data_IF_328634195406
#
_entry.id   IF_328634195406
#
_cell.length_a   1.000
_cell.length_b   1.000
_cell.length_c   1.000
_cell.angle_alpha   90.00
_cell.angle_beta   90.00
_cell.angle_gamma   90.00
#
_symmetry.space_group_name_H-M   'P 1'
#
loop_
_entity.id
_entity.type
_entity.pdbx_description
1 polymer ?
#
# COMPACT_ATOMS: atom_id res chain seq x y z
N UNK A 1 52.13 2.35 -6.23
CA UNK A 1 50.84 3.05 -7.27
C UNK A 1 49.37 2.51 -7.55
N UNK A 2 48.63 3.21 -7.04
CA UNK A 2 47.60 3.23 -6.91
C UNK A 2 47.15 2.54 -8.05
N UNK A 3 46.26 1.66 -8.88
CA UNK A 3 45.91 1.09 -10.64
C UNK A 3 44.48 2.23 -10.37
N UNK A 4 44.88 2.87 -11.64
CA UNK A 4 43.46 3.70 -11.93
C UNK A 4 42.35 2.92 -11.84
N UNK A 5 41.29 3.83 -11.62
CA UNK A 5 39.66 3.12 -10.94
C UNK A 5 38.56 2.74 -11.84
N UNK A 6 38.83 1.57 -12.58
CA UNK A 6 38.55 1.12 -14.13
C UNK A 6 39.19 1.38 -15.27
N UNK A 7 40.59 0.48 -15.42
CA UNK A 7 41.47 0.00 -16.55
C UNK A 7 40.75 -1.07 -17.19
N UNK A 8 39.30 -0.70 -17.41
CA UNK A 8 38.74 -2.15 -18.36
C UNK A 8 38.79 -2.17 -19.54
N UNK A 9 40.35 -3.46 -19.85
CA UNK A 9 40.02 -3.04 -21.33
C UNK A 9 38.93 -3.90 -22.40
N UNK A 10 39.23 -3.49 -23.83
CA UNK A 10 37.49 -3.65 -24.52
C UNK A 10 37.59 -5.25 -24.86
N UNK A 11 39.29 -5.85 -24.73
CA UNK A 11 38.54 -7.13 -24.87
C UNK A 11 38.00 -8.00 -23.55
N UNK A 12 38.05 -7.76 -22.36
CA UNK A 12 37.28 -7.95 -21.58
C UNK A 12 35.73 -7.36 -21.53
N UNK A 13 35.26 -6.34 -21.79
CA UNK A 13 33.96 -5.70 -22.71
C UNK A 13 33.39 -7.11 -23.46
N UNK A 14 34.60 -7.04 -24.59
CA UNK A 14 34.39 -8.14 -25.88
C UNK A 14 33.65 -9.86 -25.49
N UNK A 15 34.58 -10.07 -24.27
CA UNK A 15 34.90 -11.50 -23.45
C UNK A 15 33.08 -11.73 -22.81
N UNK A 16 32.39 -10.33 -22.36
CA UNK A 16 31.46 -10.70 -21.73
C UNK A 16 30.39 -10.37 -22.59
N UNK A 17 30.18 -10.13 -24.08
CA UNK A 17 29.02 -10.53 -25.12
C UNK A 17 28.63 -9.23 -25.73
N UNK A 18 29.66 -7.96 -25.21
CA UNK A 18 29.58 -7.11 -26.05
C UNK A 18 30.36 -7.19 -27.42
N UNK A 19 29.43 -6.55 -28.60
CA UNK A 19 30.14 -6.66 -29.68
C UNK A 19 31.10 -5.09 -29.45
N UNK A 20 32.38 -5.27 -30.68
CA UNK A 20 33.26 -4.67 -30.60
C UNK A 20 33.15 -2.74 -30.52
N UNK A 21 32.21 -2.56 -31.23
CA UNK A 21 31.72 -0.99 -31.24
C UNK A 21 31.18 -0.49 -30.28
N UNK A 22 30.42 -1.20 -29.76
CA UNK A 22 29.59 -0.85 -28.45
C UNK A 22 30.23 -1.30 -27.10
N UNK A 23 31.47 -2.04 -27.30
CA UNK A 23 32.68 -1.93 -25.80
C UNK A 23 34.01 -0.95 -26.44
N UNK A 24 34.58 -0.13 -27.45
CA UNK A 24 34.26 0.77 -27.70
C UNK A 24 33.83 2.15 -27.22
N UNK A 25 32.90 2.28 -27.35
CA UNK A 25 31.68 3.11 -27.42
C UNK A 25 32.15 3.72 -25.55
N UNK A 26 31.57 2.24 -24.98
CA UNK A 26 31.71 2.16 -23.24
C UNK A 26 32.87 2.50 -22.82
N UNK A 27 33.62 1.72 -23.42
CA UNK A 27 35.19 2.00 -22.71
C UNK A 27 35.35 3.72 -22.74
N UNK A 28 35.12 4.23 -23.71
CA UNK A 28 35.29 5.79 -23.54
C UNK A 28 34.71 6.48 -22.31
N UNK A 29 33.35 6.12 -22.43
CA UNK A 29 32.41 6.74 -21.30
C UNK A 29 33.31 6.15 -19.95
N UNK A 30 33.58 5.03 -19.70
CA UNK A 30 34.76 4.82 -18.32
C UNK A 30 35.88 5.66 -18.17
N UNK A 31 36.29 5.75 -19.21
CA UNK A 31 37.86 6.52 -19.26
C UNK A 31 37.30 7.99 -18.47
N UNK A 32 36.18 8.46 -18.89
CA UNK A 32 35.81 9.84 -18.27
C UNK A 32 35.59 9.92 -16.93
N UNK A 33 35.04 8.36 -16.17
CA UNK A 33 34.96 8.27 -15.47
C UNK A 33 36.25 7.76 -14.26
N UNK A 34 37.15 7.23 -15.01
CA UNK A 34 38.67 7.15 -14.09
C UNK A 34 39.13 7.48 -13.38
N UNK A 35 38.50 8.84 -13.57
CA UNK A 35 38.93 10.65 -12.82
C UNK A 35 38.57 10.53 -11.46
N UNK A 36 37.67 9.67 -11.28
CA UNK A 36 36.62 10.03 -9.64
C UNK A 36 36.64 8.89 -8.83
N UNK A 37 37.40 9.75 -7.93
CA UNK A 37 38.47 8.75 -6.85
C UNK A 37 37.25 8.26 -5.74
N UNK A 38 35.79 8.76 -5.56
CA UNK A 38 34.30 7.97 -5.04
C UNK A 38 34.20 6.54 -5.49
N UNK A 39 34.29 5.45 -5.24
CA UNK A 39 33.91 4.28 -5.75
C UNK A 39 32.36 4.43 -5.63
N UNK A 40 31.27 5.06 -4.79
CA UNK A 40 29.85 5.73 -4.89
C UNK A 40 29.34 6.30 -5.39
N UNK A 41 30.66 7.83 -5.33
CA UNK A 41 29.90 8.77 -6.53
C UNK A 41 29.96 7.95 -8.10
N UNK A 42 31.02 6.96 -8.43
CA UNK A 42 31.77 6.61 -9.89
C UNK A 42 30.59 5.78 -10.13
N UNK A 43 30.05 4.94 -8.85
CA UNK A 43 29.23 4.04 -9.30
C UNK A 43 28.05 4.62 -9.64
N UNK A 44 27.03 5.48 -8.72
CA UNK A 44 26.24 6.01 -9.33
C UNK A 44 26.18 6.98 -10.77
N UNK A 45 27.02 7.54 -11.24
CA UNK A 45 27.49 7.78 -12.42
C UNK A 45 27.02 6.65 -13.26
N UNK A 46 27.84 5.74 -13.14
CA UNK A 46 27.92 4.31 -14.02
C UNK A 46 26.19 3.73 -14.13
N UNK A 47 25.72 3.95 -12.54
CA UNK A 47 23.87 3.35 -12.63
C UNK A 47 22.85 4.13 -13.15
N UNK A 48 23.26 5.73 -13.20
CA UNK A 48 22.63 6.27 -13.95
C UNK A 48 22.46 7.05 -15.70
N UNK A 49 23.87 6.60 -15.83
CA UNK A 49 23.94 6.99 -17.48
C UNK A 49 25.03 6.09 -18.19
N UNK A 50 25.32 4.82 -17.61
CA UNK A 50 26.44 3.97 -18.61
C UNK A 50 25.43 2.80 -18.57
N UNK A 51 24.53 1.96 -17.47
CA UNK A 51 23.97 0.80 -17.46
C UNK A 51 22.70 0.93 -17.99
N UNK A 52 22.00 -0.28 -19.12
CA UNK A 52 20.85 -0.05 -19.55
C UNK A 52 20.91 -1.28 -19.43
N UNK A 53 19.24 -2.02 -19.85
CA UNK A 53 18.44 -3.34 -20.07
C UNK A 53 19.38 -3.88 -21.34
N UNK A 54 19.81 -2.75 -22.20
CA UNK A 54 20.76 -3.56 -23.30
C UNK A 54 22.04 -3.96 -23.37
N UNK A 55 22.69 -4.12 -22.18
CA UNK A 55 24.19 -4.36 -22.55
C UNK A 55 23.56 -5.82 -21.31
N UNK A 56 25.00 -7.01 -21.49
CA UNK A 56 24.66 -7.78 -21.05
C UNK A 56 24.73 -7.84 -19.60
N UNK A 57 24.42 -8.58 -19.02
CA UNK A 57 24.33 -8.79 -17.42
C UNK A 57 26.14 -9.02 -16.70
N UNK A 58 26.89 -10.07 -17.57
CA UNK A 58 27.87 -9.87 -17.52
C UNK A 58 28.75 -8.79 -17.37
N UNK A 59 28.58 -7.73 -18.22
CA UNK A 59 29.03 -6.33 -18.31
C UNK A 59 28.55 -5.60 -17.09
N UNK A 60 27.37 -5.45 -16.93
CA UNK A 60 27.26 -4.63 -15.48
C UNK A 60 27.55 -5.22 -14.27
N UNK A 61 28.11 -6.94 -13.93
CA UNK A 61 28.97 -7.68 -12.90
C UNK A 61 30.36 -7.03 -12.95
N UNK A 62 31.19 -7.15 -14.24
CA UNK A 62 32.54 -6.65 -14.09
C UNK A 62 32.15 -5.54 -13.88
N UNK A 63 31.24 -4.19 -14.02
CA UNK A 63 31.47 -2.84 -14.29
C UNK A 63 31.17 -2.79 -12.69
N UNK A 64 30.49 -3.20 -11.82
CA UNK A 64 30.19 -3.34 -10.66
C UNK A 64 31.44 -4.19 -9.83
N UNK A 65 31.73 -4.85 -10.19
CA UNK A 65 33.16 -5.52 -9.43
C UNK A 65 34.29 -4.87 -9.47
N UNK A 66 34.77 -3.78 -10.75
CA UNK A 66 35.99 -3.10 -10.82
C UNK A 66 35.79 -1.88 -10.30
N UNK A 67 34.25 -1.30 -10.17
CA UNK A 67 33.89 -0.12 -9.23
C UNK A 67 34.39 -0.09 -7.41
N UNK A 68 34.02 -1.62 -7.00
CA UNK A 68 33.80 -1.70 -5.35
C UNK A 68 35.24 -2.23 -5.00
N UNK A 69 36.61 -2.15 -5.92
CA UNK A 69 37.46 -2.66 -5.66
C UNK A 69 37.95 -2.13 -4.18
N UNK A 70 38.39 -0.91 -3.95
CA UNK A 70 38.40 -0.93 -2.14
C UNK A 70 37.84 -1.41 -1.61
N UNK A 71 36.33 -0.84 -1.82
CA UNK A 71 35.38 -1.53 -0.74
C UNK A 71 35.14 -2.88 -0.31
N UNK A 72 35.72 -3.32 -1.45
CA UNK A 72 35.61 -5.19 -1.30
C UNK A 72 36.72 -5.41 -0.12
N UNK A 73 38.37 -5.20 -0.67
CA UNK A 73 39.27 -5.28 -0.01
C UNK A 73 39.42 -4.82 1.58
N UNK A 74 37.88 -3.59 1.65
CA UNK A 74 37.77 -3.19 3.38
C UNK A 74 36.73 -3.77 4.03
N UNK A 75 35.81 -4.76 2.94
CA UNK A 75 34.89 -5.32 3.84
C UNK A 75 34.06 -4.02 3.91
N UNK A 76 33.89 -2.87 3.44
CA UNK A 76 32.73 -2.41 3.17
C UNK A 76 31.97 -2.77 2.54
N UNK A 77 30.52 -2.07 2.67
CA UNK A 77 28.88 -2.40 1.82
C UNK A 77 29.21 -2.19 0.54
N UNK A 78 28.77 -2.84 -0.34
CA UNK A 78 29.26 -2.01 -2.13
C UNK A 78 28.00 -2.34 -1.94
N UNK A 79 26.92 -1.39 -2.48
CA UNK A 79 25.57 -1.17 -2.70
C UNK A 79 25.38 -0.94 -4.08
N UNK A 80 24.17 -1.93 -4.12
CA UNK A 80 24.14 -1.50 -6.12
C UNK A 80 23.28 -0.66 -6.19
N UNK A 81 22.96 -0.05 -5.83
CA UNK A 81 22.27 1.33 -6.14
C UNK A 81 22.42 2.43 -4.70
N UNK A 82 22.23 3.44 -5.24
CA UNK A 82 22.38 4.89 -4.19
C UNK A 82 21.89 6.14 -5.35
N UNK A 83 20.43 6.88 -4.17
CA UNK A 83 19.81 7.41 -4.82
C UNK A 83 21.06 8.76 -5.12
N UNK A 84 20.48 9.56 -6.06
CA UNK A 84 21.71 10.93 -6.46
C UNK A 84 20.66 12.09 -5.23
N UNK A 85 21.67 12.92 -5.18
CA UNK A 85 21.49 13.58 -3.75
C UNK A 85 20.14 14.55 -4.43
N UNK A 86 20.48 15.19 -5.33
CA UNK A 86 19.20 15.80 -5.46
C UNK A 86 17.87 15.29 -5.94
N UNK A 87 18.12 13.89 -6.33
CA UNK A 87 16.80 13.18 -5.54
C UNK A 87 16.21 12.87 -4.16
N UNK A 88 17.71 12.76 -3.31
CA UNK A 88 17.46 12.74 -2.11
C UNK A 88 16.58 13.81 -1.69
N UNK A 89 16.99 15.20 -2.11
CA UNK A 89 16.61 16.60 -1.62
C UNK A 89 15.18 16.82 -1.82
N UNK A 90 14.42 15.98 -3.32
CA UNK A 90 13.03 16.18 -3.74
C UNK A 90 12.18 15.27 -2.83
N UNK A 91 12.60 14.42 -1.95
CA UNK A 91 11.72 13.86 -1.53
C UNK A 91 10.79 14.86 -0.21
N UNK A 92 9.48 14.37 0.39
CA UNK A 92 8.75 14.71 1.29
C UNK A 92 9.31 14.30 2.78
N UNK A 93 10.08 13.47 2.49
CA UNK A 93 11.40 13.06 4.12
C UNK A 93 12.13 14.03 4.08
N UNK A 94 12.92 14.25 2.98
CA UNK A 94 14.09 15.27 2.97
C UNK A 94 13.32 16.56 3.31
N UNK A 95 12.27 17.00 2.64
CA UNK A 95 11.59 18.57 3.28
C UNK A 95 11.08 19.05 5.00
N UNK A 96 10.32 17.33 5.10
CA UNK A 96 10.00 17.07 6.59
C UNK A 96 11.00 17.23 7.74
N UNK A 97 12.17 16.30 7.20
CA UNK A 97 13.52 16.50 8.31
C UNK A 97 14.02 18.07 8.12
N UNK A 98 14.09 18.60 6.89
CA UNK A 98 14.42 19.82 6.81
C UNK A 98 13.65 21.39 7.98
N UNK A 99 12.21 20.84 7.85
CA UNK A 99 11.45 21.52 8.72
C UNK A 99 11.29 21.54 10.26
N UNK A 100 11.67 19.91 10.27
CA UNK A 100 11.86 19.49 11.88
C UNK A 100 13.34 20.06 12.32
N UNK A 101 14.09 20.80 11.32
CA UNK A 101 15.61 21.61 12.00
C UNK A 101 16.82 19.82 12.04
N UNK A 102 16.44 18.82 11.10
CA UNK A 102 17.20 17.80 11.85
C UNK A 102 18.19 18.08 10.35
N UNK A 103 19.48 17.33 10.53
CA UNK A 103 20.29 17.05 9.73
C UNK A 103 20.80 15.78 8.62
N UNK A 104 20.35 14.98 9.19
CA UNK A 104 20.05 13.79 8.56
C UNK A 104 18.57 12.41 8.90
N UNK A 105 18.72 11.59 8.18
CA UNK A 105 17.61 10.50 8.59
C UNK A 105 17.69 9.74 9.79
N UNK A 106 19.33 9.28 10.16
CA UNK A 106 19.72 9.01 10.95
C UNK A 106 19.23 9.91 12.57
N UNK A 107 19.59 11.03 12.58
CA UNK A 107 18.74 11.72 13.44
C UNK A 107 17.28 12.05 13.33
N UNK A 108 17.00 11.92 12.45
CA UNK A 108 14.96 11.98 12.70
C UNK A 108 15.11 10.22 13.21
N UNK A 109 15.76 9.49 12.83
CA UNK A 109 15.15 7.96 12.89
C UNK A 109 15.87 8.09 14.83
N UNK A 110 16.77 8.49 15.35
CA UNK A 110 16.83 8.71 16.23
C UNK A 110 16.15 9.52 17.44
N UNK A 111 15.68 10.31 17.11
CA UNK A 111 14.85 11.36 17.43
C UNK A 111 13.31 10.70 17.75
N UNK A 112 12.95 9.72 16.81
CA UNK A 112 11.38 9.24 16.53
C UNK A 112 11.32 8.01 17.45
N UNK A 113 12.47 6.94 17.77
CA UNK A 113 12.54 6.31 18.86
C UNK A 113 13.12 6.90 20.19
N UNK A 114 13.75 7.47 20.58
CA UNK A 114 13.99 8.36 22.05
C UNK A 114 12.86 8.94 22.34
N UNK A 115 11.55 9.86 21.58
CA UNK A 115 10.87 10.69 21.83
C UNK A 115 9.73 10.50 21.02
N UNK A 116 8.94 9.19 21.15
CA UNK A 116 7.79 8.82 20.86
C UNK A 116 6.61 9.73 20.87
N UNK A 117 6.29 10.05 21.93
CA UNK A 117 4.98 10.65 22.01
C UNK A 117 4.98 12.28 21.23
N UNK A 118 6.37 12.64 21.28
CA UNK A 118 6.51 14.25 20.38
C UNK A 118 6.60 13.65 18.68
N UNK A 119 7.02 12.71 18.39
CA UNK A 119 7.00 11.95 17.15
C UNK A 119 5.22 11.97 16.51
N UNK A 120 4.79 10.86 17.49
CA UNK A 120 3.34 10.47 16.88
C UNK A 120 2.94 11.84 17.07
N UNK A 121 2.78 13.32 17.83
CA UNK A 121 1.95 14.07 17.80
C UNK A 121 2.28 15.05 16.10
N UNK A 122 4.06 15.27 15.93
CA UNK A 122 4.09 15.69 15.08
C UNK A 122 4.23 15.31 13.59
N UNK A 123 3.97 14.10 13.57
CA UNK A 123 3.60 12.78 12.39
C UNK A 123 2.31 13.00 11.83
N UNK A 124 1.52 13.13 13.14
CA UNK A 124 -0.40 13.75 13.04
C UNK A 124 -0.46 14.74 12.62
N UNK A 125 0.44 16.09 12.58
CA UNK A 125 0.53 17.24 11.95
C UNK A 125 1.02 17.09 10.68
N UNK A 126 1.69 16.50 10.22
CA UNK A 126 2.97 16.31 8.96
C UNK A 126 1.78 15.23 7.82
N UNK A 127 1.01 14.80 8.70
CA UNK A 127 -0.22 13.84 7.74
C UNK A 127 -1.09 14.50 7.65
N UNK A 128 -1.50 15.52 8.29
CA UNK A 128 -2.94 16.26 8.72
C UNK A 128 -3.84 15.39 9.25
N UNK A 129 -3.62 14.87 10.24
CA UNK A 129 -4.55 13.24 10.73
C UNK A 129 -6.00 14.41 11.42
N UNK A 130 -7.33 13.78 10.61
CA UNK A 130 -8.85 14.70 11.29
C UNK A 130 -8.61 13.94 12.34
N UNK A 131 -8.79 14.90 13.79
CA UNK A 131 -9.19 14.44 14.92
C UNK A 131 -10.52 14.86 15.49
N UNK A 132 -11.57 14.19 15.29
CA UNK A 132 -12.33 15.16 15.73
C UNK A 132 -12.85 15.60 17.31
N UNK A 133 -12.10 14.97 18.27
CA UNK A 133 -11.68 15.23 19.70
C UNK A 133 -9.97 15.02 19.83
N UNK A 134 -9.26 15.58 19.92
CA UNK A 134 -7.49 15.37 19.87
C UNK A 134 -7.20 14.93 21.19
N UNK A 135 -6.30 14.07 20.97
CA UNK A 135 -5.47 12.98 21.84
C UNK A 135 -5.12 13.54 23.20
N UNK A 136 -4.95 13.02 24.24
CA UNK A 136 -5.06 13.46 25.85
C UNK A 136 -2.84 13.40 25.45
N UNK A 137 -2.47 11.97 24.71
CA UNK A 137 -1.47 11.90 24.40
C UNK A 137 -0.88 11.34 23.28
N UNK A 138 0.10 11.83 22.28
CA UNK A 138 0.14 10.63 20.89
C UNK A 138 0.46 9.70 21.15
N UNK A 139 1.85 9.16 22.08
CA UNK A 139 2.02 7.95 22.18
C UNK A 139 1.89 7.26 23.65
N UNK A 140 1.65 6.38 24.37
CA UNK A 140 2.33 6.11 25.93
C UNK A 140 2.47 4.77 26.08
N UNK A 141 3.59 4.91 26.51
CA UNK A 141 4.28 3.12 26.40
C UNK A 141 4.39 2.73 27.90
N UNK A 142 3.55 3.43 28.90
CA UNK A 142 3.98 3.19 30.62
C UNK A 142 3.57 1.90 30.66
N UNK A 143 2.73 1.31 29.79
CA UNK A 143 2.60 -0.42 30.08
C UNK A 143 3.07 -1.30 29.32
N UNK A 144 4.64 -1.00 28.20
CA UNK A 144 5.65 -1.09 27.81
C UNK A 144 5.00 -1.17 26.66
N UNK A 145 6.79 -1.15 25.36
CA UNK A 145 6.38 -0.78 24.07
C UNK A 145 5.71 -1.33 23.75
N UNK A 146 5.47 -2.94 24.32
CA UNK A 146 4.69 -4.04 23.17
C UNK A 146 2.98 -3.98 23.50
N UNK A 147 2.71 -2.91 24.56
CA UNK A 147 1.48 -2.38 24.35
C UNK A 147 1.26 -0.94 24.68
N UNK A 148 1.75 0.01 23.41
CA UNK A 148 1.88 1.25 23.26
C UNK A 148 0.05 1.27 22.95
N UNK A 149 0.20 2.62 23.52
CA UNK A 149 -1.26 3.23 23.23
C UNK A 149 -1.07 4.06 22.38
N UNK A 150 -1.09 4.67 21.60
CA UNK A 150 -1.46 5.79 20.20
C UNK A 150 -2.44 6.71 20.33
N UNK A 151 -2.33 8.08 20.22
CA UNK A 151 -3.54 9.13 20.46
C UNK A 151 -4.48 9.12 21.46
N UNK A 152 -4.11 8.35 22.50
CA UNK A 152 -5.06 8.31 23.63
C UNK A 152 -5.91 9.20 24.18
N UNK A 153 -7.29 8.63 24.08
CA UNK A 153 -8.69 9.12 24.03
C UNK A 153 -9.18 10.57 23.38
N UNK A 154 -8.22 10.38 22.09
CA UNK A 154 -8.72 11.02 20.74
C UNK A 154 -10.46 10.41 20.86
N UNK A 155 -10.97 10.60 19.63
CA UNK A 155 -11.87 10.62 18.32
C UNK A 155 -11.86 10.89 16.98
N UNK A 156 -11.87 9.80 16.53
CA UNK A 156 -11.16 9.83 14.52
C UNK A 156 -12.30 8.82 14.30
N UNK A 157 -11.96 9.20 12.86
CA UNK A 157 -12.10 8.39 11.63
C UNK A 157 -11.45 8.24 10.76
N UNK A 158 -10.33 7.37 10.36
CA UNK A 158 -9.41 7.54 9.55
C UNK A 158 -10.10 7.95 8.39
N UNK A 159 -11.02 7.60 8.06
CA UNK A 159 -11.72 8.19 6.47
C UNK A 159 -11.46 9.75 5.91
N UNK A 160 -12.12 10.43 7.05
CA UNK A 160 -12.06 11.82 7.50
C UNK A 160 -10.83 11.87 6.80
N UNK A 161 -9.66 11.83 6.86
CA UNK A 161 -8.25 12.08 7.05
C UNK A 161 -7.95 11.58 5.37
N UNK A 162 -8.78 10.87 4.48
CA UNK A 162 -8.74 10.24 3.04
C UNK A 162 -8.91 11.45 2.76
N UNK A 163 -10.17 12.42 2.97
CA UNK A 163 -10.62 12.80 1.42
C UNK A 163 -10.54 14.62 2.07
N UNK A 164 -8.78 14.96 1.86
CA UNK A 164 -8.23 16.16 1.75
C UNK A 164 -8.27 16.84 0.69
N UNK A 165 -7.99 16.17 -0.23
CA UNK A 165 -7.99 17.03 -1.38
C UNK A 165 -8.99 17.86 -1.72
N UNK A 166 -8.71 18.39 -3.09
CA UNK A 166 -9.88 19.33 -4.33
C UNK A 166 -10.81 18.22 -4.69
N UNK A 167 -12.00 18.58 -4.36
CA UNK A 167 -12.52 17.79 -4.85
C UNK A 167 -13.24 16.94 -6.47
N UNK A 168 -12.47 18.16 -7.48
CA UNK A 168 -12.13 17.63 -8.61
C UNK A 168 -10.99 16.64 -9.14
N UNK A 169 -10.02 16.73 -7.87
CA UNK A 169 -8.87 15.78 -8.13
C UNK A 169 -9.15 14.14 -8.48
N UNK A 170 -8.33 13.72 -8.71
CA UNK A 170 -8.30 12.07 -9.12
C UNK A 170 -8.17 11.91 -7.75
N UNK A 171 -9.08 10.42 -7.44
CA UNK A 171 -8.81 9.60 -5.77
C UNK A 171 -8.15 8.09 -6.64
N UNK A 172 -8.93 8.00 -7.78
CA UNK A 172 -9.11 6.52 -8.03
C UNK A 172 -8.54 6.26 -9.36
N UNK A 173 -7.76 5.89 -10.16
CA UNK A 173 -7.73 5.31 -11.04
C UNK A 173 -7.63 3.70 -11.20
N UNK A 174 -8.23 3.09 -11.85
CA UNK A 174 -8.82 1.66 -12.20
C UNK A 174 -8.49 0.98 -13.41
N UNK A 175 -7.61 0.64 -13.43
CA UNK A 175 -7.81 -0.40 -14.61
C UNK A 175 -8.54 -2.01 -14.82
N UNK A 176 -9.05 -2.08 -15.48
CA UNK A 176 -9.38 -3.55 -15.94
C UNK A 176 -8.68 -4.81 -16.38
N UNK A 177 -8.59 -6.02 -16.96
CA UNK A 177 -7.69 -7.06 -17.96
C UNK A 177 -7.87 -6.23 -18.92
N UNK A 178 -8.52 -5.42 -19.63
CA UNK A 178 -8.46 -5.30 -21.22
C UNK A 178 -7.84 -4.09 -20.79
N UNK A 179 -7.24 -3.28 -20.43
CA UNK A 179 -6.53 -1.81 -20.18
C UNK A 179 -7.42 -0.70 -20.23
N UNK A 180 -8.70 -1.12 -19.69
CA UNK A 180 -9.51 0.14 -19.83
C UNK A 180 -9.48 1.08 -18.48
N UNK A 181 -9.51 2.28 -18.26
CA UNK A 181 -9.14 2.96 -17.52
C UNK A 181 -10.89 3.71 -17.00
N UNK A 182 -11.49 3.61 -15.68
CA UNK A 182 -11.79 4.10 -14.56
C UNK A 182 -11.35 5.06 -14.10
N UNK A 183 -12.48 6.14 -14.04
CA UNK A 183 -11.99 7.58 -12.96
C UNK A 183 -12.66 7.85 -11.95
N UNK A 184 -12.16 8.21 -10.75
CA UNK A 184 -12.97 8.87 -9.41
C UNK A 184 -12.50 9.74 -9.35
N UNK A 185 -13.07 10.66 -9.10
CA UNK A 185 -12.25 12.67 -8.52
C UNK A 185 -12.76 11.70 -7.11
N UNK A 186 -12.31 12.72 -6.16
CA UNK A 186 -12.03 13.00 -4.34
C UNK A 186 -13.75 13.12 -4.24
N UNK A 187 -14.17 14.31 -5.37
CA UNK A 187 -15.64 14.12 -4.45
C UNK A 187 -16.89 12.76 -5.27
N UNK A 188 -16.85 12.57 -6.40
CA UNK A 188 -17.08 10.98 -6.48
C UNK A 188 -16.91 9.93 -5.91
N UNK A 189 -15.47 9.79 -5.34
CA UNK A 189 -15.64 8.73 -4.46
C UNK A 189 -15.74 8.83 -2.64
N UNK A 190 -15.84 10.19 -2.34
CA UNK A 190 -16.43 11.00 -1.32
C UNK A 190 -18.26 10.67 -0.84
N UNK A 191 -18.93 10.51 -2.16
CA UNK A 191 -19.85 10.53 -2.29
C UNK A 191 -20.69 9.11 -2.63
N UNK A 192 -19.64 8.27 -2.99
CA UNK A 192 -19.76 7.03 -2.89
C UNK A 192 -19.75 6.40 -1.91
N UNK A 193 -18.79 6.49 -0.92
CA UNK A 193 -18.30 6.26 0.09
C UNK A 193 -19.35 6.72 1.14
N UNK A 194 -20.07 7.71 1.02
CA UNK A 194 -21.33 8.34 1.79
C UNK A 194 -22.48 7.58 1.98
N UNK A 195 -22.69 6.73 0.72
CA UNK A 195 -23.83 6.17 0.22
C UNK A 195 -24.03 4.99 0.47
N UNK A 196 -22.44 4.54 0.67
CA UNK A 196 -22.21 3.14 1.31
C UNK A 196 -22.64 3.23 2.86
N UNK A 197 -21.54 4.30 3.58
CA UNK A 197 -21.80 4.01 4.97
C UNK A 197 -23.31 4.45 5.43
N UNK A 198 -23.76 5.16 4.96
CA UNK A 198 -25.70 5.58 5.16
C UNK A 198 -26.38 4.37 5.15
N UNK A 199 -25.72 3.60 4.14
CA UNK A 199 -26.85 2.70 3.47
C UNK A 199 -26.58 1.09 4.70
N UNK A 200 -25.71 1.18 5.26
CA UNK A 200 -25.47 0.45 6.14
C UNK A 200 -25.74 0.48 7.52
N UNK A 201 -26.29 1.91 7.79
CA UNK A 201 -26.66 2.47 8.73
C UNK A 201 -28.12 2.25 8.57
N UNK A 202 -29.02 2.62 7.64
CA UNK A 202 -30.21 1.98 7.12
C UNK A 202 -30.46 1.18 7.51
N UNK A 203 -29.37 0.07 6.97
CA UNK A 203 -29.71 -1.40 7.06
C UNK A 203 -29.47 -2.31 9.00
N UNK A 204 -29.27 -0.96 9.88
CA UNK A 204 -29.26 -1.06 11.01
C UNK A 204 -28.03 -1.65 11.59
N UNK A 205 -26.94 -1.53 10.73
CA UNK A 205 -25.30 -1.96 11.79
C UNK A 205 -25.03 -0.93 12.58
N UNK A 206 -24.30 -0.93 13.56
CA UNK A 206 -23.92 -0.54 14.36
C UNK A 206 -22.59 0.01 14.39
N UNK A 207 -21.51 0.72 15.02
CA UNK A 207 -20.45 0.90 14.76
C UNK A 207 -19.85 -0.23 15.87
N UNK A 208 -18.92 -1.17 15.74
CA UNK A 208 -18.09 -2.28 15.76
C UNK A 208 -18.54 -3.36 15.32
N UNK A 209 -19.32 -3.51 14.78
CA UNK A 209 -19.88 -4.85 13.63
C UNK A 209 -18.95 -5.07 12.16
N UNK A 210 -19.23 -6.31 11.54
CA UNK A 210 -18.11 -6.76 11.43
C UNK A 210 -18.73 -6.81 9.74
N UNK A 211 -17.84 -6.33 8.94
CA UNK A 211 -18.72 -5.96 7.22
C UNK A 211 -17.51 -6.97 6.13
N UNK A 212 -17.66 -8.28 5.81
CA UNK A 212 -16.71 -8.85 4.73
C UNK A 212 -17.10 -8.35 3.71
N UNK A 213 -15.55 -8.16 3.27
CA UNK A 213 -15.52 -7.90 1.36
C UNK A 213 -14.78 -9.23 0.20
N UNK A 214 -15.28 -9.50 -0.60
CA UNK A 214 -14.60 -10.45 -1.14
C UNK A 214 -14.80 -9.78 -2.56
N UNK A 215 -14.31 -8.86 -3.15
CA UNK A 215 -14.36 -8.09 -4.34
C UNK A 215 -13.14 -7.99 -4.94
N UNK A 216 -12.77 -7.98 -6.68
CA UNK A 216 -12.06 -7.48 -7.15
C UNK A 216 -11.56 -5.87 -6.76
N UNK A 217 -10.43 -5.40 -7.35
CA UNK A 217 -9.61 -4.20 -6.86
C UNK A 217 -10.00 -3.43 -7.80
N UNK A 218 -11.98 -3.03 -7.69
CA UNK A 218 -12.33 -1.85 -8.57
C UNK A 218 -12.79 -0.67 -7.50
N UNK A 219 -13.04 0.32 -7.96
CA UNK A 219 -13.45 2.07 -7.22
C UNK A 219 -15.05 1.06 -6.84
N UNK A 220 -15.86 0.19 -6.92
CA UNK A 220 -16.66 -0.21 -5.67
C UNK A 220 -16.24 -0.76 -4.63
N UNK A 221 -15.10 -1.66 -4.67
CA UNK A 221 -14.46 -1.78 -3.78
C UNK A 221 -14.04 -0.79 -2.98
N UNK A 222 -13.17 0.06 -3.18
CA UNK A 222 -12.71 0.90 -2.45
C UNK A 222 -13.75 2.33 -1.65
N UNK A 223 -14.98 1.87 -2.52
CA UNK A 223 -15.43 2.90 -1.74
C UNK A 223 -16.28 2.17 -0.77
N UNK A 224 -16.95 0.53 -1.06
CA UNK A 224 -17.06 -0.31 0.14
C UNK A 224 -16.53 -0.36 1.21
N UNK A 225 -15.19 -0.55 1.17
CA UNK A 225 -13.66 -0.39 1.88
C UNK A 225 -14.08 0.70 2.75
N UNK A 226 -13.65 2.08 2.29
CA UNK A 226 -13.72 3.19 2.82
C UNK A 226 -15.38 3.22 3.76
N UNK A 227 -16.32 3.15 3.16
CA UNK A 227 -17.73 3.06 3.79
C UNK A 227 -17.93 2.21 5.04
N UNK A 228 -17.56 1.52 4.87
CA UNK A 228 -17.92 -0.09 6.28
C UNK A 228 -16.59 1.10 7.55
N UNK A 229 -15.59 1.07 6.97
CA UNK A 229 -14.93 2.24 8.28
C UNK A 229 -15.56 3.33 8.44
N UNK A 230 -15.72 4.02 7.90
CA UNK A 230 -16.66 5.22 8.03
C UNK A 230 -18.21 4.97 8.98
N UNK A 231 -18.80 4.15 8.15
CA UNK A 231 -20.02 3.68 9.39
C UNK A 231 -19.14 2.98 10.71
N UNK A 232 -18.00 3.37 11.12
CA UNK A 232 -17.34 2.91 12.02
C UNK A 232 -17.59 1.07 12.36
N UNK A 233 -17.69 0.48 11.47
CA UNK A 233 -17.74 -1.07 11.19
C UNK A 233 -16.39 -1.65 11.06
N UNK A 234 -15.74 -2.77 11.14
CA UNK A 234 -14.65 -3.20 10.58
C UNK A 234 -14.65 -3.68 9.44
N UNK A 235 -13.62 -3.66 8.60
CA UNK A 235 -13.96 -4.67 7.20
C UNK A 235 -12.92 -5.87 7.45
N UNK A 236 -13.69 -6.89 7.30
CA UNK A 236 -13.24 -8.60 7.15
C UNK A 236 -12.61 -8.70 5.71
N UNK A 237 -11.37 -8.83 5.35
CA UNK A 237 -11.06 -9.25 3.93
C UNK A 237 -11.26 -10.75 3.84
N UNK A 238 -11.81 -10.88 2.74
CA UNK A 238 -11.98 -11.77 1.87
C UNK A 238 -10.93 -12.37 0.73
N UNK A 239 -10.05 -12.99 0.16
CA UNK A 239 -10.02 -13.22 -1.00
C UNK A 239 -10.55 -13.79 -1.56
N UNK A 240 -11.07 -13.43 -2.93
CA UNK A 240 -11.20 -13.84 -4.02
C UNK A 240 -11.21 -15.31 -4.68
N UNK A 241 -9.65 -15.39 -4.08
CA UNK A 241 -9.44 -17.19 -4.66
C UNK A 241 -9.40 -17.87 -3.72
N UNK A 242 -10.20 -17.36 -2.35
CA UNK A 242 -10.60 -18.38 -1.50
C UNK A 242 -11.83 -19.51 -2.02
N UNK A 243 -11.54 -20.62 -1.21
CA UNK A 243 -12.47 -21.35 -1.56
C UNK A 243 -13.80 -21.58 -0.37
N UNK A 244 -14.00 -22.40 -0.75
CA UNK A 244 -15.45 -22.16 0.20
C UNK A 244 -15.60 -22.03 1.82
N UNK A 245 -14.72 -23.26 1.76
CA UNK A 245 -14.25 -24.01 3.44
C UNK A 245 -13.02 -22.56 3.62
N UNK A 246 -12.34 -22.14 2.95
CA UNK A 246 -11.32 -21.30 3.40
C UNK A 246 -12.51 -20.04 3.93
N UNK A 247 -12.94 -19.30 3.12
CA UNK A 247 -13.94 -18.28 3.65
C UNK A 247 -14.77 -18.79 5.06
N UNK A 248 -15.41 -20.17 5.05
CA UNK A 248 -16.23 -20.62 5.89
C UNK A 248 -15.13 -20.44 7.48
N UNK A 249 -13.69 -20.84 7.65
CA UNK A 249 -13.20 -20.46 8.54
C UNK A 249 -13.38 -19.14 9.21
N UNK A 250 -12.90 -18.14 7.89
CA UNK A 250 -12.40 -17.22 8.22
C UNK A 250 -14.10 -16.24 9.23
N UNK A 251 -14.86 -16.51 8.57
CA UNK A 251 -16.72 -15.87 8.71
C UNK A 251 -16.48 -16.65 10.19
N UNK A 252 -16.24 -18.29 10.44
CA UNK A 252 -16.18 -18.46 11.91
C UNK A 252 -15.77 -17.62 13.51
N UNK A 253 -14.52 -17.06 12.59
CA UNK A 253 -13.37 -16.39 13.44
C UNK A 253 -14.32 -14.87 14.02
N UNK A 254 -14.54 -14.52 12.48
CA UNK A 254 -14.82 -13.24 12.72
C UNK A 254 -15.84 -12.88 12.90
N UNK A 255 -16.70 -13.61 12.35
CA UNK A 255 -18.76 -13.48 12.15
C UNK A 255 -19.23 -12.18 12.20
N UNK A 256 -18.90 -11.73 10.52
CA UNK A 256 -19.25 -10.78 10.38
C UNK A 256 -20.91 -10.56 10.04
N UNK A 257 -21.40 -9.70 9.60
CA UNK A 257 -22.87 -9.49 9.62
C UNK A 257 -23.89 -9.81 7.90
N UNK A 258 -22.61 -8.87 7.38
CA UNK A 258 -22.52 -8.80 5.89
C UNK A 258 -21.65 -9.03 5.02
N UNK A 259 -21.84 -9.12 3.83
CA UNK A 259 -20.62 -9.69 2.63
C UNK A 259 -20.80 -8.51 1.66
N UNK A 260 -20.25 -7.69 1.03
CA UNK A 260 -19.93 -7.17 -0.38
C UNK A 260 -19.18 -8.40 -0.90
N UNK A 261 -19.94 -8.29 -2.08
CA UNK A 261 -19.04 -9.38 -3.03
C UNK A 261 -19.68 -9.27 -4.50
N UNK A 262 -18.70 -9.16 -5.42
CA UNK A 262 -18.84 -8.89 -6.77
C UNK A 262 -19.35 -10.03 -7.39
N UNK A 263 -20.52 -10.63 -8.21
CA UNK A 263 -21.05 -11.49 -8.95
C UNK A 263 -19.97 -12.70 -9.27
N UNK A 264 -19.15 -12.21 -10.31
CA UNK A 264 -17.87 -12.70 -11.16
C UNK A 264 -16.82 -12.16 -10.81
N UNK A 265 -15.70 -12.55 -10.91
CA UNK A 265 -14.13 -12.19 -11.88
C UNK A 265 -13.83 -12.47 -12.43
N UNK A 266 -13.05 -11.87 -13.82
CA UNK A 266 -12.21 -12.86 -15.17
C UNK A 266 -10.85 -12.22 -14.55
N UNK A 267 -10.32 -13.69 -14.74
CA UNK A 267 -8.86 -13.48 -14.40
C UNK A 267 -8.47 -14.13 -15.74
N UNK A 268 -7.46 -14.25 -16.34
CA UNK A 268 -6.79 -14.61 -17.50
C UNK A 268 -7.60 -14.83 -18.56
N UNK A 269 -9.11 -14.09 -18.67
CA UNK A 269 -9.47 -14.07 -20.12
C UNK A 269 -10.79 -15.15 -19.31
N UNK A 270 -10.83 -16.03 -18.28
CA UNK A 270 -12.08 -16.83 -17.71
C UNK A 270 -12.97 -16.09 -16.45
N UNK A 271 -14.04 -16.40 -16.83
CA UNK A 271 -15.01 -15.90 -15.60
C UNK A 271 -14.89 -16.96 -14.42
N UNK A 272 -14.80 -16.29 -13.41
CA UNK A 272 -15.01 -17.03 -11.89
C UNK A 272 -16.32 -17.10 -11.34
N UNK A 273 -17.07 -17.77 -10.87
CA UNK A 273 -18.16 -17.09 -10.28
C UNK A 273 -17.98 -16.93 -8.54
N UNK A 274 -18.43 -15.94 -8.43
CA UNK A 274 -17.53 -15.49 -6.74
C UNK A 274 -19.06 -15.50 -5.93
N UNK A 275 -20.07 -14.99 -6.20
CA UNK A 275 -21.30 -15.17 -5.37
C UNK A 275 -21.96 -16.65 -5.38
N UNK A 276 -22.12 -17.74 -6.47
CA UNK A 276 -22.03 -19.26 -6.07
C UNK A 276 -21.42 -19.62 -4.58
N UNK A 277 -19.56 -18.50 -3.96
CA UNK A 277 -19.09 -19.16 -3.05
C UNK A 277 -20.12 -19.06 -1.41
N UNK A 278 -20.97 -17.91 -1.91
CA UNK A 278 -21.42 -17.63 -0.37
C UNK A 278 -23.15 -17.84 -0.49
N UNK A 279 -23.52 -17.82 -2.20
CA UNK A 279 -24.71 -18.28 -1.91
C UNK A 279 -24.96 -19.59 -1.79
N UNK A 280 -24.40 -20.61 -1.68
CA UNK A 280 -24.68 -22.45 -1.31
C UNK A 280 -24.42 -22.56 0.24
N UNK A 281 -24.06 -22.30 0.85
CA UNK A 281 -23.14 -22.01 2.36
C UNK A 281 -22.54 -22.15 3.54
N UNK A 282 -23.13 -20.50 3.44
CA UNK A 282 -22.39 -19.47 4.67
C UNK A 282 -23.77 -18.93 5.21
N UNK A 283 -24.91 -18.37 4.54
CA UNK A 283 -25.81 -17.69 4.72
C UNK A 283 -26.55 -16.06 5.25
N UNK A 284 -24.47 -15.67 4.97
CA UNK A 284 -24.52 -14.07 5.34
C UNK A 284 -24.92 -13.73 4.21
N UNK A 285 -26.10 -12.86 4.88
CA UNK A 285 -26.43 -11.55 3.91
C UNK A 285 -25.54 -11.05 3.08
N UNK A 286 -26.14 -11.26 1.45
CA UNK A 286 -25.24 -10.09 0.56
C UNK A 286 -25.21 -8.94 0.03
N UNK A 287 -24.65 -8.31 0.19
CA UNK A 287 -24.32 -6.98 -1.39
C UNK A 287 -24.13 -7.16 -2.17
N UNK A 288 -24.47 -7.51 -3.52
CA UNK A 288 -24.55 -8.05 -4.75
C UNK A 288 -23.73 -6.97 -5.53
N UNK A 289 -22.53 -6.56 -5.76
CA UNK A 289 -22.67 -5.93 -7.08
C UNK A 289 -22.21 -7.19 -8.78
N UNK A 290 -23.20 -6.67 -9.82
CA UNK A 290 -23.60 -7.22 -11.00
C UNK A 290 -22.17 -6.69 -11.86
N UNK A 291 -21.00 -6.91 -12.08
CA UNK A 291 -20.29 -6.64 -12.92
C UNK A 291 -20.76 -6.93 -14.12
N UNK A 292 -21.56 -8.26 -14.83
CA UNK A 292 -22.29 -8.79 -16.15
C UNK A 292 -23.55 -8.99 -16.01
N UNK A 293 -24.06 -8.98 -16.90
CA UNK A 293 -25.33 -8.73 -16.98
C UNK A 293 -25.39 -10.59 -18.06
N UNK A 294 -24.40 -11.20 -17.96
CA UNK A 294 -24.38 -12.78 -18.12
C UNK A 294 -24.85 -13.50 -17.58
N UNK A 295 -25.01 -13.51 -15.98
CA UNK A 295 -25.90 -14.72 -15.63
C UNK A 295 -26.90 -13.96 -14.81
N UNK A 296 -27.91 -14.86 -15.10
CA UNK A 296 -28.91 -15.13 -13.99
C UNK A 296 -28.76 -15.46 -12.80
N UNK A 297 -28.70 -14.38 -11.88
CA UNK A 297 -28.35 -14.71 -10.21
C UNK A 297 -29.63 -13.93 -9.84
N UNK A 298 -29.92 -15.19 -8.80
CA UNK A 298 -31.36 -14.78 -7.83
C UNK A 298 -30.71 -14.62 -6.82
N UNK A 299 -31.23 -13.94 -6.06
CA UNK A 299 -30.62 -13.21 -5.11
C UNK A 299 -31.46 -14.28 -3.78
N UNK A 300 -30.66 -14.20 -2.56
CA UNK A 300 -32.20 -14.84 -1.15
C UNK A 300 -32.55 -13.75 -0.73
N UNK A 301 -33.48 -14.39 -0.25
CA UNK A 301 -34.59 -13.18 0.80
C UNK A 301 -33.60 -11.99 1.65
N UNK A 302 -32.32 -12.05 1.81
CA UNK A 302 -31.38 -11.07 2.48
C UNK A 302 -30.44 -10.57 2.14
N UNK A 303 -30.34 -11.30 0.57
CA UNK A 303 -28.87 -10.25 -0.44
C UNK A 303 -30.65 -9.44 -1.24
N UNK A 304 -29.37 -7.87 -1.60
CA UNK A 304 -29.90 -7.03 -1.80
C UNK A 304 -28.69 -6.63 -2.80
N UNK A 305 -29.10 -6.34 -3.98
CA UNK A 305 -27.99 -5.37 -4.96
C UNK A 305 -27.34 -4.43 -4.57
N UNK A 306 -26.34 -3.97 -5.00
CA UNK A 306 -25.29 -2.81 -4.58
C UNK A 306 -26.09 -1.56 -4.90
N UNK A 307 -26.97 -1.18 -6.23
CA UNK A 307 -27.43 -0.19 -6.19
C UNK A 307 -28.98 0.03 -5.31
N UNK A 308 -29.13 -0.97 -5.34
CA UNK A 308 -30.47 -0.94 -3.76
C UNK A 308 -30.23 -1.03 -3.12
N UNK A 309 -29.15 -1.22 -2.68
CA UNK A 309 -28.46 -1.18 -1.10
C UNK A 309 -27.99 0.21 -0.77
N UNK A 310 -27.56 0.92 -2.09
CA UNK A 310 -26.37 2.51 -1.66
C UNK A 310 -27.97 3.74 -1.18
N UNK A 311 -27.60 4.28 0.04
CA UNK A 311 -28.30 5.22 0.69
C UNK A 311 -28.72 6.63 -0.49
N UNK A 312 -29.78 7.19 -0.71
CA UNK A 312 -29.92 8.25 -1.54
C UNK A 312 -29.12 9.28 -0.78
N UNK A 313 -28.46 9.24 0.26
CA UNK A 313 -27.93 10.61 1.53
C UNK A 313 -25.99 10.04 0.34
N UNK A 314 -25.70 11.09 0.33
CA UNK A 314 -24.43 11.30 -0.02
C UNK A 314 -23.85 12.22 0.39
N UNK A 315 -23.89 12.49 1.62
CA UNK A 315 -23.15 13.29 2.67
C UNK A 315 -22.41 12.44 3.93
N UNK A 316 -21.14 12.67 3.73
CA UNK A 316 -20.18 11.65 4.50
C UNK A 316 -19.96 12.09 5.53
N UNK A 317 -20.82 11.39 6.69
CA UNK A 317 -20.80 11.83 7.88
C UNK A 317 -20.10 10.59 8.82
N UNK A 318 -18.78 10.67 8.69
CA UNK A 318 -17.79 9.63 9.62
C UNK A 318 -18.40 9.14 11.04
N UNK A 319 -18.69 7.88 11.38
CA UNK A 319 -18.67 7.99 12.94
C UNK A 319 -17.47 8.09 13.73
N UNK A 320 -17.57 8.58 14.71
CA UNK A 320 -16.40 9.12 15.25
C UNK A 320 -16.03 7.54 16.42
N UNK A 321 -14.89 7.39 16.58
CA UNK A 321 -14.31 5.95 17.00
C UNK A 321 -13.17 6.41 17.79
N UNK A 322 -12.69 5.59 18.74
CA UNK A 322 -11.39 5.48 19.49
C UNK A 322 -10.36 4.59 18.71
N UNK A 323 -8.82 5.46 19.00
CA UNK A 323 -7.83 4.95 18.06
C UNK A 323 -7.70 3.36 17.80
N UNK A 324 -8.09 2.48 19.43
CA UNK A 324 -7.68 1.12 19.33
C UNK A 324 -8.95 0.13 18.88
N UNK A 325 -10.09 1.03 17.99
CA UNK A 325 -11.08 0.90 17.50
C UNK A 325 -10.72 -0.08 16.41
N UNK A 326 -11.49 -1.57 15.82
CA UNK A 326 -11.24 -2.20 14.86
C UNK A 326 -11.69 -1.73 13.72
N UNK A 327 -10.11 -1.46 12.46
CA UNK A 327 -10.90 -0.85 11.10
C UNK A 327 -10.65 -1.96 10.28
N UNK A 328 -10.11 -2.68 10.35
CA UNK A 328 -9.65 -4.01 9.03
C UNK A 328 -9.29 -5.57 10.15
N UNK A 329 -9.74 -6.33 9.69
CA UNK A 329 -9.14 -7.23 9.74
C UNK A 329 -8.44 -7.94 8.37
N UNK A 330 -7.35 -8.82 8.68
CA UNK A 330 -6.15 -8.77 7.65
C UNK A 330 -5.82 -11.10 8.39
N UNK A 331 -6.20 -11.69 7.44
CA UNK A 331 -5.68 -12.55 7.78
C UNK A 331 -4.26 -13.41 7.26
N UNK A 332 -3.38 -13.73 8.01
CA UNK A 332 -1.93 -14.93 7.50
C UNK A 332 -1.86 -16.32 7.37
N UNK A 333 -1.54 -16.52 6.89
CA UNK A 333 -1.28 -18.06 6.44
C UNK A 333 -0.66 -18.56 7.64
N UNK A 334 -1.09 -19.25 8.85
CA UNK A 334 0.27 -19.85 9.46
C UNK A 334 0.57 -20.95 9.02
N UNK A 335 1.87 -21.42 9.54
CA UNK A 335 2.40 -22.87 8.72
C UNK A 335 2.07 -23.99 9.04
N UNK A 336 1.19 -24.04 10.12
CA UNK A 336 0.20 -25.36 11.10
C UNK A 336 -0.49 -25.02 11.41
N UNK A 337 -1.61 -24.49 11.22
CA UNK A 337 -3.08 -24.14 12.13
C UNK A 337 -3.71 -23.18 11.12
N UNK A 338 -4.87 -23.10 11.81
CA UNK A 338 -6.38 -22.26 11.56
C UNK A 338 -5.87 -21.37 11.19
N UNK A 339 -6.47 -19.84 10.19
CA UNK A 339 -5.64 -18.97 10.14
C UNK A 339 -5.75 -17.78 10.90
N UNK A 340 -4.62 -16.73 11.14
CA UNK A 340 -4.96 -16.04 12.71
C UNK A 340 -5.31 -14.64 11.84
N UNK A 341 -6.49 -13.75 12.46
CA UNK A 341 -6.80 -12.83 12.24
C UNK A 341 -6.40 -12.00 13.14
N UNK A 342 -5.74 -10.71 12.22
CA UNK A 342 -5.08 -9.55 12.35
C UNK A 342 -5.71 -8.31 12.57
N UNK A 343 -6.43 -7.65 13.86
CA UNK A 343 -6.72 -6.71 13.57
C UNK A 343 -5.98 -5.61 13.36
N UNK A 344 -6.47 -4.60 12.56
CA UNK A 344 -5.92 -3.00 12.39
C UNK A 344 -6.64 -2.14 12.63
N UNK A 345 -6.62 -1.10 13.28
CA UNK A 345 -7.12 -0.24 14.49
C UNK A 345 -7.05 1.05 13.39
N UNK A 346 -7.58 2.10 14.51
CA UNK A 346 -7.57 3.20 13.09
C UNK A 346 -6.10 4.32 13.24
N UNK A 347 -5.32 4.04 14.20
CA UNK A 347 -3.92 4.59 14.23
C UNK A 347 -2.71 3.83 13.69
#
# INVERSE_FOLDING_TARGET
MVKPLLSIAIEQLVARGLNRAKAEELAAQLAELATVDDESLRWQTLASRVLSPALPFAVHELLYQENYGQHRQQQLPCPAWIPQTEVVAKTHLAEWIGALGLASYEELHDWSVNHPEEFANTLAAALTLCFQDPPLRGCDTSAGVENARWYSQARLNIVESCFQADDDALAVIAGDEQGQLKYLTYAQLKALTARVANGLAELGLQPGDRVAICMPMTVNAVAAFLGIIAAGCSVVTIADSFSVAEMAVRFEITQPKRIFIQDEIIRNGKAHPLFEKIAAQQGLPAILLRASDSRDIQLRREDIEWDDFLSADNDLNCVPCSPDQETTIIFSSGTTGQPKAIPWDHT
#
